data_IF_348589780505
#
_entry.id   IF_348589780505
#
_cell.length_a   1.000
_cell.length_b   1.000
_cell.length_c   1.000
_cell.angle_alpha   90.00
_cell.angle_beta   90.00
_cell.angle_gamma   90.00
#
_symmetry.space_group_name_H-M   'P 1'
#
loop_
_entity.id
_entity.type
_entity.pdbx_description
1 polymer ?
#
# COMPACT_ATOMS: atom_id res chain seq x y z
N UNK A 1 -24.11 -7.47 -14.63
CA UNK A 1 -23.77 -7.06 -12.77
C UNK A 1 -23.38 -7.90 -12.13
N UNK A 2 -22.72 -9.06 -11.81
CA UNK A 2 -22.88 -10.22 -11.81
C UNK A 2 -21.25 -10.52 -10.71
N UNK A 3 -20.74 -9.58 -9.68
CA UNK A 3 -19.47 -9.61 -9.08
C UNK A 3 -19.60 -9.34 -7.98
N UNK A 4 -21.22 -9.18 -7.09
CA UNK A 4 -21.91 -9.29 -5.88
C UNK A 4 -21.34 -10.40 -4.87
N UNK A 5 -21.74 -11.70 -5.47
CA UNK A 5 -21.64 -12.79 -4.89
C UNK A 5 -20.46 -13.81 -4.20
N UNK A 6 -19.31 -13.37 -4.88
CA UNK A 6 -18.04 -14.48 -4.50
C UNK A 6 -17.57 -14.11 -2.98
N UNK A 7 -17.88 -13.08 -2.60
CA UNK A 7 -17.43 -12.81 -0.96
C UNK A 7 -17.79 -13.40 0.12
N UNK A 8 -18.56 -14.29 0.19
CA UNK A 8 -19.29 -15.07 1.70
C UNK A 8 -18.23 -16.17 2.20
N UNK A 9 -17.64 -16.02 3.48
CA UNK A 9 -17.01 -16.94 3.91
C UNK A 9 -15.58 -16.69 4.32
N UNK A 10 -14.96 -17.27 3.38
CA UNK A 10 -13.31 -18.48 3.89
C UNK A 10 -12.06 -17.35 2.95
N UNK A 11 -12.81 -16.39 1.95
CA UNK A 11 -11.91 -15.90 0.62
C UNK A 11 -10.65 -14.60 2.16
N UNK A 12 -11.05 -14.11 2.90
CA UNK A 12 -10.23 -13.04 3.52
C UNK A 12 -9.35 -13.20 4.28
N UNK A 13 -8.57 -14.59 4.49
CA UNK A 13 -8.25 -15.40 4.80
C UNK A 13 -6.73 -15.58 4.36
N UNK A 14 -7.25 -16.43 3.22
CA UNK A 14 -6.52 -16.88 2.33
C UNK A 14 -5.87 -15.76 1.45
N UNK A 15 -6.58 -14.46 1.09
CA UNK A 15 -6.10 -13.00 0.82
C UNK A 15 -4.79 -12.33 1.66
N UNK A 16 -5.08 -12.52 3.01
CA UNK A 16 -4.12 -12.00 4.11
C UNK A 16 -2.82 -12.71 4.07
N UNK A 17 -3.13 -14.57 3.37
CA UNK A 17 -1.76 -15.05 3.50
C UNK A 17 -0.77 -14.81 2.24
N UNK A 18 -1.39 -14.69 1.27
CA UNK A 18 -1.49 -14.15 -0.53
C UNK A 18 -0.10 -12.56 -0.18
N UNK A 19 -1.14 -11.92 0.27
CA UNK A 19 -1.13 -10.62 1.09
C UNK A 19 0.71 -10.36 1.79
N UNK A 20 0.23 -10.92 2.80
CA UNK A 20 1.59 -11.08 3.92
C UNK A 20 2.95 -11.68 3.29
N UNK A 21 2.35 -13.05 2.47
CA UNK A 21 3.89 -13.53 1.53
C UNK A 21 4.53 -11.87 0.41
N UNK A 22 3.92 -11.12 -0.30
CA UNK A 22 4.20 -10.46 -0.70
C UNK A 22 4.57 -8.93 0.04
N UNK A 23 4.77 -9.37 1.49
CA UNK A 23 4.94 -7.83 2.26
C UNK A 23 5.80 -6.95 1.92
N UNK A 24 6.87 -8.06 1.82
CA UNK A 24 8.51 -7.06 1.39
C UNK A 24 8.31 -6.36 -0.16
N UNK A 25 7.91 -7.57 -1.26
CA UNK A 25 7.51 -7.14 -2.63
C UNK A 25 6.31 -5.72 -2.64
N UNK A 26 6.96 -4.24 -2.45
CA UNK A 26 6.47 -3.62 -2.82
C UNK A 26 5.62 -3.09 -4.30
N UNK A 27 6.44 -3.12 -5.07
CA UNK A 27 6.15 -3.76 -6.52
C UNK A 27 5.31 -4.25 -6.74
N UNK A 28 4.86 -5.90 -6.69
CA UNK A 28 3.83 -6.76 -6.76
C UNK A 28 2.74 -5.83 -5.25
N UNK A 29 2.61 -5.28 -4.46
CA UNK A 29 1.58 -5.06 -4.05
C UNK A 29 1.18 -3.65 -4.83
N UNK A 30 1.94 -2.83 -5.07
CA UNK A 30 1.55 -1.65 -5.50
C UNK A 30 0.72 -1.99 -6.87
N UNK A 31 1.00 -3.06 -7.91
CA UNK A 31 0.07 -3.78 -8.60
C UNK A 31 -1.18 -4.73 -8.50
N UNK A 32 -0.85 -4.74 -7.17
CA UNK A 32 -2.03 -5.71 -6.70
C UNK A 32 -3.16 -4.64 -6.16
N UNK A 33 -2.92 -3.72 -6.01
CA UNK A 33 -4.16 -2.70 -5.54
C UNK A 33 -5.29 -2.45 -6.38
N UNK A 34 -4.89 -2.24 -7.63
CA UNK A 34 -4.81 -2.31 -8.77
C UNK A 34 -6.17 -2.99 -9.36
N UNK A 35 -5.68 -4.63 -8.88
CA UNK A 35 -6.68 -5.43 -8.81
C UNK A 35 -8.35 -5.21 -8.99
N UNK A 36 -8.68 -5.04 -7.65
CA UNK A 36 -9.80 -4.69 -7.11
C UNK A 36 -10.13 -4.03 -6.09
N UNK A 37 -11.33 -3.96 -5.37
CA UNK A 37 -11.56 -2.87 -4.29
C UNK A 37 -10.79 -3.63 -2.71
N UNK A 38 -11.13 -5.24 -2.89
CA UNK A 38 -10.61 -5.30 -1.58
C UNK A 38 -9.09 -5.88 -1.53
N UNK A 39 -8.91 -6.23 -2.41
CA UNK A 39 -6.72 -5.82 -2.56
C UNK A 39 -6.73 -4.37 -2.68
N UNK A 40 -7.44 -3.55 -2.50
CA UNK A 40 -6.84 -2.15 -2.38
C UNK A 40 -7.06 -1.72 -1.27
N UNK A 41 -8.25 -2.43 -0.55
CA UNK A 41 -8.41 -1.61 1.20
C UNK A 41 -7.55 -2.61 2.17
N UNK A 42 -6.80 -3.96 1.95
CA UNK A 42 -5.85 -4.74 2.47
C UNK A 42 -4.37 -4.54 2.23
N UNK A 43 -4.06 -3.56 0.94
CA UNK A 43 -2.83 -3.21 1.03
C UNK A 43 -2.60 -2.33 1.08
N UNK A 44 -3.82 -1.02 1.01
CA UNK A 44 -3.15 0.49 1.68
C UNK A 44 -2.62 -0.16 2.98
N UNK A 45 -2.97 -0.32 4.10
CA UNK A 45 -2.34 -0.69 5.28
C UNK A 45 -1.16 -0.23 5.59
N UNK A 46 -1.06 -1.73 4.63
CA UNK A 46 0.55 -2.20 4.57
C UNK A 46 1.23 -1.40 4.22
N UNK A 47 1.31 -0.72 3.18
CA UNK A 47 2.05 0.39 2.40
C UNK A 47 1.99 1.32 3.08
N UNK A 48 1.37 1.77 4.21
CA UNK A 48 1.78 2.93 4.87
C UNK A 48 1.39 2.55 6.40
N UNK A 49 2.08 1.60 6.91
CA UNK A 49 2.40 1.06 7.88
C UNK A 49 4.04 1.57 8.52
N UNK A 50 5.13 1.58 7.54
CA UNK A 50 5.86 2.59 7.24
C UNK A 50 6.14 3.34 5.96
N UNK A 51 5.79 4.59 5.76
CA UNK A 51 5.49 5.19 4.59
C UNK A 51 7.16 5.90 3.91
N UNK A 52 8.17 6.15 4.83
CA UNK A 52 9.45 6.40 4.78
C UNK A 52 11.20 5.16 5.14
N UNK A 53 10.49 3.98 5.29
CA UNK A 53 11.01 2.64 4.50
C UNK A 53 10.94 1.85 3.27
N UNK A 54 9.87 2.55 3.10
CA UNK A 54 9.43 1.78 1.45
C UNK A 54 9.84 2.72 0.63
N UNK A 55 10.44 4.32 0.99
CA UNK A 55 10.95 4.80 -0.18
C UNK A 55 12.53 4.37 -0.29
N UNK A 56 12.91 3.50 0.35
CA UNK A 56 14.06 2.61 0.37
C UNK A 56 14.21 2.58 -1.22
N UNK A 57 13.24 1.72 -1.25
CA UNK A 57 13.37 0.12 -2.61
C UNK A 57 13.10 1.37 -3.72
N UNK A 58 12.17 2.59 -3.61
CA UNK A 58 11.65 3.00 -4.95
C UNK A 58 12.72 4.49 -5.15
N UNK A 59 14.11 4.18 -5.59
CA UNK A 59 14.51 5.33 -5.75
C UNK A 59 14.18 6.53 -6.13
N UNK A 60 12.79 6.80 -6.65
CA UNK A 60 12.42 8.02 -7.62
C UNK A 60 11.65 8.63 -7.03
N UNK A 61 11.01 8.79 -5.77
CA UNK A 61 10.33 9.73 -4.97
C UNK A 61 10.23 10.70 -4.14
N UNK A 62 12.52 11.13 -3.80
CA UNK A 62 12.62 12.14 -3.02
C UNK A 62 12.29 13.75 -2.82
N UNK A 63 11.76 13.63 -3.77
CA UNK A 63 11.30 15.25 -4.25
C UNK A 63 10.09 15.69 -3.22
N UNK A 64 9.09 14.23 -2.86
CA UNK A 64 8.05 14.52 -2.48
C UNK A 64 8.06 14.51 -1.01
N UNK A 65 9.43 13.46 -0.43
CA UNK A 65 10.34 14.11 1.37
C UNK A 65 10.44 15.37 1.23
N UNK A 66 11.52 15.71 0.23
CA UNK A 66 11.85 17.45 0.28
C UNK A 66 11.06 17.73 1.10
N UNK A 67 9.95 18.29 -0.26
CA UNK A 67 8.15 19.18 -0.18
C UNK A 67 7.68 18.90 1.83
N UNK A 68 7.64 18.13 2.12
CA UNK A 68 7.20 17.70 3.23
C UNK A 68 7.84 17.87 4.45
N UNK A 69 9.35 17.52 4.09
CA UNK A 69 10.41 18.56 5.08
C UNK A 69 10.31 19.92 5.10
N UNK A 70 10.33 20.69 3.86
CA UNK A 70 10.03 22.20 3.75
C UNK A 70 9.20 22.42 4.30
N UNK A 71 7.94 22.15 4.01
CA UNK A 71 6.62 21.98 4.23
C UNK A 71 6.42 22.43 6.18
N UNK A 72 7.25 21.49 6.87
CA UNK A 72 6.98 20.94 8.27
C UNK A 72 8.35 22.29 8.84
N UNK A 73 9.35 22.46 8.23
CA UNK A 73 10.55 23.52 8.73
C UNK A 73 9.79 24.80 8.71
N UNK A 74 8.91 24.94 7.66
CA UNK A 74 8.30 26.71 6.82
C UNK A 74 7.15 26.67 8.32
N UNK A 75 6.30 25.46 8.81
CA UNK A 75 5.48 25.94 9.71
C UNK A 75 5.67 25.79 11.61
N UNK A 76 7.20 25.91 11.31
CA UNK A 76 7.51 25.88 12.57
C UNK A 76 8.90 26.81 12.87
N UNK A 77 8.95 27.52 11.92
CA UNK A 77 9.84 28.72 11.92
C UNK A 77 8.60 29.74 11.93
#
# INVERSE_FOLDING_TARGET
>A
MACSKIFSGDLPELLNEIIQYFQNDYETLYSCILVNRLWCHLIIPLLWEDPFTIHKYSFQNYQFIGIYLNNLILLNA
#
